data_IF_524532891838
#
_entry.id   IF_524532891838
#
_cell.length_a   1.000
_cell.length_b   1.000
_cell.length_c   1.000
_cell.angle_alpha   90.00
_cell.angle_beta   90.00
_cell.angle_gamma   90.00
#
_symmetry.space_group_name_H-M   'P 1'
#
loop_
_entity.id
_entity.type
_entity.pdbx_description
1 polymer ?
#
# COMPACT_ATOMS: atom_id res chain seq x y z
N UNK A 1 8.37 -29.42 -25.67
CA UNK A 1 7.34 -28.64 -24.54
C UNK A 1 8.08 -27.06 -24.25
N UNK A 2 7.63 -26.28 -24.48
CA UNK A 2 8.02 -24.87 -24.10
C UNK A 2 8.27 -24.58 -22.39
N UNK A 3 9.64 -23.66 -22.45
CA UNK A 3 9.68 -23.65 -21.22
C UNK A 3 8.57 -22.63 -20.45
N UNK A 4 7.72 -22.59 -19.97
CA UNK A 4 6.86 -21.82 -19.21
C UNK A 4 7.69 -20.50 -18.71
N UNK A 5 8.12 -19.62 -19.02
CA UNK A 5 8.58 -18.30 -18.28
C UNK A 5 8.28 -17.75 -16.53
N UNK A 6 9.27 -17.77 -15.77
CA UNK A 6 8.52 -17.03 -14.33
C UNK A 6 7.04 -16.88 -14.89
N UNK A 7 7.27 -14.91 -15.70
CA UNK A 7 6.62 -14.55 -15.64
C UNK A 7 5.10 -14.94 -15.97
N UNK A 8 4.86 -16.17 -16.78
CA UNK A 8 3.84 -17.15 -17.64
C UNK A 8 2.95 -17.51 -16.91
N UNK A 9 3.73 -18.17 -15.58
CA UNK A 9 3.72 -19.19 -14.54
C UNK A 9 2.63 -18.39 -13.35
N UNK A 10 3.50 -17.24 -12.94
CA UNK A 10 2.68 -16.60 -12.26
C UNK A 10 1.38 -15.66 -12.17
N UNK A 11 0.37 -16.44 -11.37
CA UNK A 11 -1.10 -15.95 -11.22
C UNK A 11 -0.79 -14.16 -10.93
N UNK A 12 -0.95 -13.26 -11.88
CA UNK A 12 -1.30 -12.14 -11.55
C UNK A 12 -2.32 -11.54 -10.94
N UNK A 13 -3.23 -12.57 -10.94
CA UNK A 13 -5.00 -11.98 -10.70
C UNK A 13 -4.90 -11.64 -8.75
N UNK A 14 -4.31 -12.40 -8.26
CA UNK A 14 -4.19 -12.89 -7.01
C UNK A 14 -3.86 -11.63 -5.99
N UNK A 15 -3.38 -10.59 -6.58
CA UNK A 15 -3.15 -9.41 -6.17
C UNK A 15 -3.58 -8.17 -6.98
N UNK A 16 -3.85 -6.63 -6.60
CA UNK A 16 -3.64 -5.51 -7.28
C UNK A 16 -2.08 -5.17 -7.87
N UNK A 17 -1.59 -4.46 -8.84
CA UNK A 17 -0.68 -3.80 -8.81
C UNK A 17 0.11 -3.55 -7.55
N UNK A 18 -0.66 -2.44 -6.96
CA UNK A 18 -0.31 -1.76 -6.02
C UNK A 18 0.30 -2.62 -4.72
N UNK A 19 -0.48 -3.97 -4.63
CA UNK A 19 -0.74 -4.66 -3.63
C UNK A 19 0.64 -5.81 -3.83
N UNK A 20 0.72 -5.77 -4.89
CA UNK A 20 2.16 -6.54 -5.96
C UNK A 20 3.09 -5.77 -5.27
N UNK A 21 3.49 -4.96 -5.22
CA UNK A 21 4.57 -3.48 -5.36
C UNK A 21 4.88 -3.82 -4.17
N UNK A 22 3.74 -3.73 -2.80
CA UNK A 22 3.80 -3.59 -1.32
C UNK A 22 3.93 -4.62 -1.27
N UNK A 23 3.71 -5.93 -1.36
CA UNK A 23 4.30 -7.66 -1.15
C UNK A 23 5.96 -7.50 -1.41
N UNK A 24 6.23 -6.90 -2.78
CA UNK A 24 7.34 -6.69 -3.49
C UNK A 24 8.15 -6.64 -2.03
N UNK A 25 7.52 -5.13 -1.52
CA UNK A 25 8.25 -4.00 -0.90
C UNK A 25 8.36 -5.12 0.67
N UNK A 26 7.59 -6.02 1.40
CA UNK A 26 7.86 -6.67 2.12
C UNK A 26 8.88 -8.02 1.94
N UNK A 27 9.07 -8.18 0.64
CA UNK A 27 9.90 -9.20 0.61
C UNK A 27 11.70 -8.99 0.57
N UNK A 28 11.71 -7.63 -0.03
CA UNK A 28 13.21 -6.93 -0.38
C UNK A 28 13.46 -6.88 1.53
N UNK A 29 12.69 -6.03 2.20
CA UNK A 29 12.97 -5.04 3.25
C UNK A 29 12.93 -5.83 4.29
N UNK A 30 12.30 -7.16 4.00
CA UNK A 30 10.94 -7.80 5.75
C UNK A 30 9.86 -7.55 5.77
N UNK A 31 9.14 -8.17 6.48
CA UNK A 31 7.99 -7.82 6.74
C UNK A 31 7.98 -6.02 7.81
N UNK A 32 7.07 -5.72 6.81
CA UNK A 32 6.60 -4.19 7.76
C UNK A 32 5.45 -4.21 8.98
N UNK A 33 5.27 -5.30 8.75
CA UNK A 33 3.74 -5.39 10.31
C UNK A 33 4.30 -4.48 11.36
N UNK A 34 3.78 -3.30 11.81
CA UNK A 34 4.09 -3.19 13.13
C UNK A 34 2.44 -2.82 13.57
N UNK A 35 2.75 -3.60 14.98
CA UNK A 35 1.70 -3.39 16.03
C UNK A 35 1.00 -1.84 16.21
N UNK A 36 0.26 -1.26 15.57
CA UNK A 36 -0.05 0.29 16.20
C UNK A 36 -1.10 0.27 17.04
N UNK A 37 -0.82 0.73 18.13
CA UNK A 37 -1.90 1.38 19.40
C UNK A 37 -2.55 2.31 18.97
N UNK A 38 -3.99 2.07 18.96
CA UNK A 38 -4.99 3.32 18.18
C UNK A 38 -5.84 3.13 19.68
N UNK A 39 -4.94 4.65 20.02
CA UNK A 39 -6.04 5.27 21.21
C UNK A 39 -7.74 5.77 20.50
N UNK A 40 -8.93 5.17 20.54
CA UNK A 40 -9.79 5.97 20.14
C UNK A 40 -10.11 6.81 21.74
N UNK A 41 -9.90 7.83 21.60
CA UNK A 41 -10.13 8.65 22.64
C UNK A 41 -11.46 9.10 22.48
N UNK A 42 -12.82 9.01 23.55
CA UNK A 42 -13.70 9.94 22.89
C UNK A 42 -13.61 11.53 23.07
N UNK A 43 -14.18 11.98 22.06
CA UNK A 43 -14.42 13.74 21.95
C UNK A 43 -15.54 13.79 23.55
N UNK A 44 -14.28 14.33 24.47
CA UNK A 44 -14.90 14.49 25.54
C UNK A 44 -15.32 15.77 25.74
N UNK A 45 -14.78 16.32 25.17
CA UNK A 45 -14.55 18.51 25.07
C UNK A 45 -16.40 18.73 25.13
N UNK A 46 -17.19 18.01 24.81
CA UNK A 46 -18.80 18.74 25.40
C UNK A 46 -20.02 17.51 25.24
N UNK A 47 -19.36 16.75 26.74
CA UNK A 47 -20.76 15.65 27.05
C UNK A 47 -21.67 16.58 28.09
N UNK A 48 -23.03 16.12 27.93
CA UNK A 48 -23.66 16.63 29.21
C UNK A 48 -23.46 15.68 30.26
N UNK A 49 -24.25 15.97 31.68
CA UNK A 49 -24.39 15.21 32.81
C UNK A 49 -24.86 13.96 32.55
N UNK A 50 -25.93 13.83 31.71
CA UNK A 50 -26.74 12.74 31.21
C UNK A 50 -25.81 11.63 30.55
N UNK A 51 -25.13 12.22 29.60
CA UNK A 51 -24.07 11.28 28.87
C UNK A 51 -23.09 10.67 29.59
N UNK A 52 -22.21 11.63 30.55
CA UNK A 52 -21.60 11.27 31.49
C UNK A 52 -22.22 9.88 32.62
N UNK A 53 -23.01 9.81 33.49
CA UNK A 53 -24.32 9.07 33.74
C UNK A 53 -23.72 7.71 32.81
N UNK A 54 -24.37 7.81 31.45
CA UNK A 54 -24.58 6.70 30.68
C UNK A 54 -23.25 5.87 30.14
N UNK A 55 -22.66 6.81 30.43
CA UNK A 55 -20.91 6.37 29.89
C UNK A 55 -20.20 5.85 31.20
N UNK A 56 -20.49 6.01 32.38
CA UNK A 56 -20.00 5.59 33.89
C UNK A 56 -20.54 4.21 33.63
N UNK A 57 -22.17 4.42 33.50
CA UNK A 57 -22.94 3.05 33.84
C UNK A 57 -22.58 2.03 32.72
N UNK A 58 -22.26 2.31 31.18
CA UNK A 58 -21.73 1.57 30.42
C UNK A 58 -20.01 0.72 31.07
N UNK A 59 -19.11 1.57 31.75
CA UNK A 59 -17.67 0.82 31.99
C UNK A 59 -18.10 0.51 33.28
N UNK A 60 -19.44 0.71 34.14
CA UNK A 60 -19.60 -0.32 35.30
C UNK A 60 -20.19 -1.97 35.05
N UNK A 61 -21.04 -1.66 33.84
CA UNK A 61 -21.75 -2.79 33.70
C UNK A 61 -21.41 -3.88 32.62
N UNK A 62 -19.77 -3.60 31.99
CA UNK A 62 -19.46 -4.41 31.38
C UNK A 62 -17.74 -4.42 31.70
N UNK A 63 -17.23 -5.72 32.27
CA UNK A 63 -15.90 -5.94 32.39
C UNK A 63 -14.74 -6.36 31.07
N UNK A 64 -15.59 -6.79 30.13
CA UNK A 64 -14.91 -7.21 28.47
C UNK A 64 -14.34 -5.57 27.96
N UNK A 65 -15.51 -4.16 28.26
CA UNK A 65 -14.89 -3.21 28.02
C UNK A 65 -13.57 -2.67 28.02
N UNK A 66 -12.81 -3.28 26.71
CA UNK A 66 -11.15 -3.02 26.79
C UNK A 66 -10.94 -0.98 26.46
N UNK A 67 -10.47 -0.20 27.18
CA UNK A 67 -10.18 1.21 27.06
C UNK A 67 -9.64 0.79 25.50
N UNK A 68 -10.19 2.40 25.24
CA UNK A 68 -10.54 1.79 23.59
C UNK A 68 -9.28 1.80 22.50
N UNK A 69 -8.28 0.95 23.09
CA UNK A 69 -6.75 0.55 22.45
C UNK A 69 -7.35 -0.54 21.21
N UNK A 70 -7.60 0.03 20.18
CA UNK A 70 -7.43 -1.04 18.88
C UNK A 70 -6.31 -0.99 18.40
N UNK A 71 -5.64 -2.22 18.69
CA UNK A 71 -4.53 -3.17 18.09
C UNK A 71 -4.94 -3.11 16.89
N UNK A 72 -4.19 -2.17 15.94
CA UNK A 72 -4.34 -2.67 14.33
C UNK A 72 -2.88 -2.97 14.20
N UNK A 73 -2.86 -4.10 13.29
CA UNK A 73 -1.92 -4.37 12.40
C UNK A 73 -1.41 -3.42 11.36
N UNK A 74 -1.05 -2.63 11.01
CA UNK A 74 -0.71 -1.66 10.06
C UNK A 74 0.57 -2.33 9.39
N UNK A 75 0.58 -2.19 7.71
CA UNK A 75 2.12 -2.71 7.56
C UNK A 75 1.63 -3.85 6.66
N UNK A 76 2.47 -4.29 5.79
CA UNK A 76 2.56 -5.48 4.55
C UNK A 76 3.41 -6.61 5.12
N UNK A 77 2.84 -7.88 5.49
CA UNK A 77 3.67 -9.15 5.66
C UNK A 77 3.78 -10.11 3.95
N UNK A 78 4.96 -10.47 4.25
CA UNK A 78 5.18 -10.75 2.75
C UNK A 78 3.93 -12.11 2.78
N UNK A 79 3.85 -12.50 1.41
CA UNK A 79 3.06 -13.51 0.97
C UNK A 79 3.59 -13.65 -0.01
N UNK A 80 4.74 -13.46 -0.47
CA UNK A 80 4.93 -14.01 -2.03
C UNK A 80 5.78 -15.27 -1.73
N UNK A 81 5.76 -15.94 -2.62
CA UNK A 81 6.49 -17.00 -3.12
C UNK A 81 8.03 -16.59 -3.54
N UNK A 82 8.97 -17.30 -3.77
CA UNK A 82 10.26 -17.09 -4.20
C UNK A 82 10.14 -16.40 -5.69
N UNK A 83 9.43 -17.46 -6.63
CA UNK A 83 8.96 -17.11 -8.60
C UNK A 83 8.00 -15.97 -8.50
N UNK A 84 7.33 -15.75 -7.28
CA UNK A 84 5.91 -14.71 -7.52
C UNK A 84 6.72 -13.09 -7.31
N UNK A 85 8.10 -13.32 -6.33
CA UNK A 85 8.67 -12.55 -6.33
C UNK A 85 10.09 -12.19 -7.35
N UNK A 86 10.74 -12.81 -7.87
CA UNK A 86 11.28 -12.74 -9.21
C UNK A 86 10.37 -12.44 -10.38
N UNK A 87 9.59 -12.75 -10.98
CA UNK A 87 8.57 -12.76 -11.35
C UNK A 87 8.21 -10.72 -11.34
N UNK A 88 7.74 -10.19 -10.03
CA UNK A 88 7.68 -9.06 -9.90
C UNK A 88 8.98 -8.30 -10.20
N UNK A 89 9.76 -8.78 -10.01
CA UNK A 89 11.31 -7.63 -9.97
C UNK A 89 11.45 -8.07 -11.08
N UNK A 90 11.32 -9.03 -12.11
CA UNK A 90 11.41 -8.96 -13.39
C UNK A 90 10.73 -8.07 -14.03
N UNK A 91 9.41 -7.97 -13.77
CA UNK A 91 8.76 -6.81 -14.51
C UNK A 91 8.89 -5.69 -14.50
N UNK A 92 9.40 -5.10 -13.07
CA UNK A 92 10.33 -3.69 -12.95
C UNK A 92 11.53 -3.72 -13.54
N UNK A 93 12.68 -4.56 -14.22
CA UNK A 93 13.37 -4.59 -14.89
C UNK A 93 13.04 -4.43 -15.77
N UNK A 94 12.24 -4.96 -16.88
CA UNK A 94 12.07 -5.25 -17.98
C UNK A 94 11.07 -3.59 -18.03
N UNK A 95 10.90 -2.44 -17.40
CA UNK A 95 10.36 -1.43 -17.46
C UNK A 95 11.47 -0.40 -17.42
N UNK A 96 12.37 -0.86 -17.11
CA UNK A 96 13.50 -0.25 -16.62
C UNK A 96 14.27 -0.05 -17.91
N UNK A 97 14.53 -1.12 -18.91
CA UNK A 97 15.03 -1.26 -19.59
C UNK A 97 14.55 -0.37 -21.04
N UNK A 98 13.13 0.42 -20.88
CA UNK A 98 12.88 1.46 -21.71
C UNK A 98 13.44 2.68 -21.52
N UNK A 99 14.17 2.79 -22.68
CA UNK A 99 14.73 3.90 -22.83
C UNK A 99 14.02 5.65 -23.08
N UNK A 100 13.42 5.78 -21.89
CA UNK A 100 12.34 7.20 -21.87
C UNK A 100 12.52 7.66 -20.27
N UNK A 101 13.24 9.00 -19.69
CA UNK A 101 13.41 9.92 -18.82
C UNK A 101 11.97 10.02 -18.01
N UNK A 102 10.97 10.28 -18.77
CA UNK A 102 9.78 10.44 -18.06
C UNK A 102 9.24 9.15 -17.53
N UNK A 103 9.45 8.33 -18.75
CA UNK A 103 8.88 6.89 -17.25
C UNK A 103 9.61 6.50 -16.54
N UNK A 104 10.80 6.53 -16.49
CA UNK A 104 12.09 5.86 -15.79
C UNK A 104 11.36 6.96 -14.65
N UNK A 105 11.28 8.15 -14.42
CA UNK A 105 10.93 8.72 -13.31
C UNK A 105 9.69 8.23 -12.62
N UNK A 106 8.46 7.97 -13.60
CA UNK A 106 7.47 7.40 -13.35
C UNK A 106 7.24 6.09 -12.53
N UNK A 107 8.63 5.23 -12.82
CA UNK A 107 8.80 3.92 -12.62
C UNK A 107 9.28 4.51 -11.40
N UNK A 108 10.33 4.83 -10.77
CA UNK A 108 11.17 4.99 -9.56
C UNK A 108 10.20 5.69 -8.41
N UNK A 109 9.11 6.53 -9.05
CA UNK A 109 8.29 7.36 -8.01
C UNK A 109 7.02 6.09 -7.55
N UNK A 110 6.46 5.13 -8.34
CA UNK A 110 5.54 3.91 -8.19
C UNK A 110 6.98 3.36 -6.88
N UNK A 111 7.91 2.79 -7.42
CA UNK A 111 9.40 2.24 -6.80
C UNK A 111 9.21 2.77 -5.53
N UNK A 112 9.15 4.12 -5.34
CA UNK A 112 9.73 4.51 -4.26
C UNK A 112 8.59 4.83 -2.71
N UNK A 113 7.39 4.73 -3.82
CA UNK A 113 5.90 4.87 -3.10
C UNK A 113 5.29 3.31 -2.80
N UNK A 114 5.41 2.33 -3.48
CA UNK A 114 5.05 1.64 -2.98
C UNK A 114 5.99 0.14 -3.01
N UNK A 115 7.01 -0.17 -3.53
CA UNK A 115 7.79 -0.51 -2.88
C UNK A 115 9.07 -0.45 -1.24
N UNK A 116 9.17 0.70 -1.59
CA UNK A 116 9.48 1.41 -0.15
C UNK A 116 8.99 1.94 0.92
N UNK A 117 7.47 1.83 0.43
CA UNK A 117 6.55 2.61 1.58
C UNK A 117 7.04 3.53 1.62
N UNK A 118 7.66 4.74 1.32
CA UNK A 118 8.05 6.19 1.41
C UNK A 118 6.24 7.16 1.24
N UNK A 119 6.34 8.02 2.09
CA UNK A 119 5.16 9.25 1.87
C UNK A 119 5.25 10.08 1.10
N UNK A 120 4.58 10.14 0.18
CA UNK A 120 4.31 11.23 -1.13
C UNK A 120 5.21 12.32 -0.97
N UNK A 121 5.13 12.65 0.90
CA UNK A 121 5.82 13.98 1.28
C UNK A 121 7.49 13.85 0.97
N UNK A 122 7.91 12.55 1.82
CA UNK A 122 8.98 12.38 1.54
C UNK A 122 9.93 12.28 0.24
N UNK A 123 8.67 11.95 -0.59
CA UNK A 123 9.43 11.66 -1.90
C UNK A 123 9.30 12.75 -3.02
N UNK A 124 8.19 13.90 -2.93
CA UNK A 124 8.30 15.48 -3.34
C UNK A 124 9.54 16.15 -2.54
N UNK A 125 9.88 15.89 -1.35
CA UNK A 125 10.93 16.63 -0.49
C UNK A 125 12.40 15.85 -1.15
N UNK A 126 12.40 15.08 -1.78
CA UNK A 126 13.64 14.28 -2.93
C UNK A 126 13.90 14.76 -3.67
N UNK A 127 12.85 14.97 -4.83
CA UNK A 127 12.54 15.49 -6.08
C UNK A 127 12.76 16.96 -6.10
N UNK A 128 12.30 17.62 -5.13
CA UNK A 128 12.30 18.81 -4.74
C UNK A 128 10.78 19.41 -6.06
N UNK A 129 9.87 18.51 -5.79
CA UNK A 129 8.85 18.68 -6.41
C UNK A 129 7.33 19.00 -5.32
N UNK A 130 5.95 19.52 -6.04
CA UNK A 130 5.15 19.01 -4.89
C UNK A 130 4.69 17.67 -5.42
N UNK A 131 3.82 17.81 -4.05
CA UNK A 131 3.33 16.15 -3.52
C UNK A 131 2.09 15.82 -4.77
N UNK A 132 1.40 17.29 -4.99
CA UNK A 132 0.41 16.89 -6.58
C UNK A 132 1.14 16.57 -7.58
N UNK A 133 2.57 16.69 -8.07
CA UNK A 133 3.23 16.16 -9.29
C UNK A 133 3.49 14.64 -8.75
N UNK A 134 3.89 14.80 -7.88
CA UNK A 134 4.27 13.22 -7.38
C UNK A 134 2.82 12.46 -7.36
N UNK A 135 1.47 12.79 -7.15
CA UNK A 135 0.52 11.68 -7.58
C UNK A 135 -0.13 11.67 -8.76
N UNK A 136 0.39 12.79 -9.59
CA UNK A 136 0.36 12.77 -11.15
C UNK A 136 1.13 11.63 -11.71
N UNK A 137 2.51 11.75 -11.56
CA UNK A 137 3.28 10.93 -11.83
C UNK A 137 3.07 9.23 -11.79
N UNK A 138 2.84 9.17 -10.33
CA UNK A 138 1.98 7.40 -9.70
C UNK A 138 1.03 7.47 -10.70
N UNK A 139 -0.19 8.52 -11.00
CA UNK A 139 -1.23 8.09 -12.10
C UNK A 139 -0.91 7.65 -13.32
N UNK A 140 0.01 8.44 -13.88
CA UNK A 140 0.69 8.34 -15.29
C UNK A 140 1.28 7.06 -15.10
N UNK A 141 2.08 6.45 -14.30
CA UNK A 141 2.81 5.21 -14.50
C UNK A 141 1.77 4.11 -14.49
N UNK A 142 0.64 3.95 -13.54
CA UNK A 142 -0.27 3.25 -13.02
C UNK A 142 -0.91 3.24 -14.84
N UNK A 143 -1.04 4.32 -15.16
CA UNK A 143 -1.63 4.49 -16.49
C UNK A 143 -1.10 3.32 -17.70
N UNK A 144 0.40 3.92 -18.04
CA UNK A 144 1.11 3.14 -18.46
C UNK A 144 1.41 1.28 -18.55
N UNK A 145 1.43 1.54 -17.02
CA UNK A 145 1.43 -0.25 -16.88
C UNK A 145 0.74 -1.08 -17.13
N UNK A 146 -0.94 -0.19 -17.00
CA UNK A 146 -2.22 -1.23 -17.07
C UNK A 146 -2.52 -0.82 -18.91
N UNK A 147 -2.02 -0.30 -19.38
CA UNK A 147 -2.09 0.09 -21.06
C UNK A 147 -1.14 -1.15 -21.61
N UNK A 148 0.41 -1.51 -20.85
CA UNK A 148 0.71 -2.55 -21.28
C UNK A 148 0.81 -4.25 -20.98
N UNK A 149 -0.16 -4.03 -19.95
CA UNK A 149 -0.22 -5.06 -19.20
C UNK A 149 -1.82 -4.94 -18.57
N UNK A 150 -2.36 -5.04 -19.55
CA UNK A 150 -3.95 -5.41 -19.27
C UNK A 150 -4.54 -6.38 -18.32
N UNK A 151 -4.15 -7.13 -17.90
CA UNK A 151 -4.23 -8.61 -17.04
C UNK A 151 -4.34 -8.01 -15.51
N UNK A 152 -3.30 -7.02 -15.55
CA UNK A 152 -3.51 -6.48 -13.98
C UNK A 152 -4.60 -5.18 -13.22
N UNK A 153 -4.78 -5.56 -12.31
CA UNK A 153 -5.99 -4.88 -11.46
C UNK A 153 -5.08 -3.79 -10.61
N UNK A 154 -5.75 -2.66 -11.10
CA UNK A 154 -5.85 -1.82 -9.99
C UNK A 154 -5.74 -0.77 -9.24
N UNK A 155 -6.10 -0.67 -7.61
CA UNK A 155 -6.65 0.19 -6.80
C UNK A 155 -6.85 1.55 -7.43
N UNK A 156 -6.05 2.27 -7.31
CA UNK A 156 -5.93 3.85 -8.41
C UNK A 156 -7.17 3.86 -8.84
N UNK A 157 -7.68 2.88 -9.60
CA UNK A 157 -8.59 3.11 -10.92
C UNK A 157 -9.90 2.79 -10.59
N UNK A 158 -9.94 1.72 -9.50
CA UNK A 158 -11.18 1.02 -8.91
C UNK A 158 -12.32 2.18 -8.27
N UNK A 159 -13.37 2.72 -9.03
CA UNK A 159 -13.84 3.29 -8.43
C UNK A 159 -15.11 2.65 -6.98
N UNK A 160 -14.23 3.26 -6.18
CA UNK A 160 -15.15 2.68 -4.63
C UNK A 160 -16.68 3.17 -4.84
N UNK A 161 -17.63 2.78 -5.23
CA UNK A 161 -18.61 3.01 -4.97
C UNK A 161 -19.62 3.20 -3.94
#
# INVERSE_FOLDING_TARGET
MGVMTIMQATDWSKYTFEEWCRQLGAWINGDSEKMVRVVKTMPTKRITQKQREKLLAMYMNDEKLKDRLCIKKTGTCCQLNENEARAIQRLFMDLQLIEDEILQEWISTIWSHHVLSNSLRKIADSCDTSVNQIRQDLKCGFAFIKSRYSHFSFESFEKTT
#
